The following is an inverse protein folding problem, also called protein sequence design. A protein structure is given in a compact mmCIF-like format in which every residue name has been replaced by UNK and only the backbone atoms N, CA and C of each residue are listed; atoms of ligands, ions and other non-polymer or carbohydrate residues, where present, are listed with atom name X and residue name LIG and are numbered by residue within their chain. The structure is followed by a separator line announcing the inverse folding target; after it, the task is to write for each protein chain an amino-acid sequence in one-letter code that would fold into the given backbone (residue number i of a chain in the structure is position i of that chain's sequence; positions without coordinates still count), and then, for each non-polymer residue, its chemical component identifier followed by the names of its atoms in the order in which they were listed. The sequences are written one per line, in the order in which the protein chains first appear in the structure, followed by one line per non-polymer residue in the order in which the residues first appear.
data_IF_498792740310
#
_entry.id   IF_498792740310
#
_cell.length_a   1.000
_cell.length_b   1.000
_cell.length_c   1.000
_cell.angle_alpha   90.00
_cell.angle_beta   90.00
_cell.angle_gamma   90.00
#
_symmetry.space_group_name_H-M   'P 1'
#
loop_
_entity.id
_entity.type
_entity.pdbx_description
1 polymer ?
#
# COMPACT_ATOMS: atom_id res chain seq x y z
N UNK A 1 -61.74 4.52 -29.02
CA UNK A 1 -61.41 4.81 -27.72
C UNK A 1 -60.48 3.89 -26.78
N UNK A 2 -61.10 2.89 -26.37
CA UNK A 2 -60.39 2.45 -25.73
C UNK A 2 -58.98 1.58 -26.02
N UNK A 3 -58.44 1.93 -27.41
CA UNK A 3 -57.08 1.54 -27.76
C UNK A 3 -56.16 2.61 -27.63
N UNK A 4 -56.41 4.22 -27.80
CA UNK A 4 -55.84 4.77 -26.98
C UNK A 4 -55.64 5.38 -25.91
N UNK A 5 -56.54 5.20 -25.21
CA UNK A 5 -56.41 4.94 -23.84
C UNK A 5 -55.20 4.02 -23.21
N UNK A 6 -55.49 2.87 -23.45
CA UNK A 6 -53.99 1.58 -22.98
C UNK A 6 -52.90 2.36 -23.97
N UNK A 7 -52.41 2.95 -24.88
CA UNK A 7 -51.51 3.37 -25.29
C UNK A 7 -50.98 4.20 -24.37
N UNK A 8 -51.57 5.30 -24.20
CA UNK A 8 -51.58 6.24 -22.83
C UNK A 8 -51.25 5.85 -21.98
N UNK A 9 -51.80 5.00 -20.93
CA UNK A 9 -50.95 4.26 -19.58
C UNK A 9 -49.83 3.56 -20.23
N UNK A 10 -49.76 2.80 -21.41
CA UNK A 10 -48.61 2.26 -21.51
C UNK A 10 -47.50 3.27 -21.43
N UNK A 11 -47.37 4.05 -22.20
CA UNK A 11 -46.72 5.76 -22.55
C UNK A 11 -46.05 5.66 -21.07
N UNK A 12 -47.09 6.50 -20.56
CA UNK A 12 -47.12 6.77 -18.69
C UNK A 12 -46.34 6.03 -17.77
N UNK A 13 -46.47 4.67 -18.23
CA UNK A 13 -45.81 3.77 -16.92
C UNK A 13 -44.36 4.13 -17.73
N UNK A 14 -44.05 3.49 -18.87
CA UNK A 14 -42.56 3.83 -19.96
C UNK A 14 -41.57 5.11 -19.29
N UNK A 15 -42.35 6.15 -19.23
CA UNK A 15 -41.80 7.45 -18.76
C UNK A 15 -41.52 7.27 -17.62
N UNK A 16 -42.47 6.70 -16.37
CA UNK A 16 -42.30 6.88 -15.10
C UNK A 16 -40.92 5.46 -14.66
N UNK A 17 -41.00 4.68 -15.80
CA UNK A 17 -39.96 3.49 -15.33
C UNK A 17 -38.59 4.48 -15.97
N UNK A 18 -38.45 4.64 -17.17
CA UNK A 18 -37.62 5.96 -17.78
C UNK A 18 -36.49 6.79 -16.61
N UNK A 19 -37.34 7.96 -15.92
CA UNK A 19 -37.17 8.56 -14.97
C UNK A 19 -36.75 7.66 -13.62
N UNK A 20 -37.15 6.85 -13.53
CA UNK A 20 -36.15 6.27 -12.15
C UNK A 20 -34.82 5.49 -12.27
N UNK A 21 -35.00 5.15 -13.87
CA UNK A 21 -33.85 4.67 -14.38
C UNK A 21 -32.60 5.78 -14.35
N UNK A 22 -33.08 6.53 -14.78
CA UNK A 22 -32.28 7.90 -15.23
C UNK A 22 -31.55 8.08 -13.58
N UNK A 23 -32.80 8.17 -12.74
CA UNK A 23 -32.09 9.43 -11.53
C UNK A 23 -31.00 7.69 -10.82
N UNK A 24 -31.15 6.50 -10.71
CA UNK A 24 -31.01 5.32 -10.43
C UNK A 24 -29.15 5.53 -11.34
N UNK A 25 -29.24 5.18 -12.15
CA UNK A 25 -28.22 5.52 -12.97
C UNK A 25 -26.67 6.68 -12.69
N UNK A 26 -27.67 8.42 -12.51
CA UNK A 26 -27.08 9.33 -11.76
C UNK A 26 -26.11 8.96 -10.73
N UNK A 27 -27.25 8.22 -10.09
CA UNK A 27 -26.55 7.99 -8.30
C UNK A 27 -25.48 6.90 -8.63
N UNK A 28 -25.35 5.75 -9.84
CA UNK A 28 -24.38 4.73 -10.03
C UNK A 28 -23.47 5.76 -10.67
N UNK A 29 -23.17 6.54 -11.27
CA UNK A 29 -22.11 7.26 -11.67
C UNK A 29 -21.17 7.88 -10.76
N UNK A 30 -21.67 8.11 -9.68
CA UNK A 30 -20.65 8.42 -8.58
C UNK A 30 -20.05 7.28 -7.90
N UNK A 31 -20.03 6.04 -8.40
CA UNK A 31 -19.01 4.68 -8.70
C UNK A 31 -18.01 4.88 -9.39
N UNK A 32 -18.00 5.42 -10.48
CA UNK A 32 -17.16 6.07 -11.44
C UNK A 32 -16.30 7.10 -11.39
N UNK A 33 -16.60 8.29 -10.63
CA UNK A 33 -16.23 9.13 -10.19
C UNK A 33 -15.26 8.96 -8.67
N UNK A 34 -15.27 7.73 -7.68
CA UNK A 34 -14.78 7.43 -7.35
C UNK A 34 -13.83 6.40 -7.60
N UNK A 35 -13.92 5.59 -8.51
CA UNK A 35 -12.92 4.71 -9.24
C UNK A 35 -11.73 5.48 -10.16
N UNK A 36 -12.33 6.32 -10.76
CA UNK A 36 -11.28 7.92 -11.44
C UNK A 36 -10.47 8.37 -10.15
N UNK A 37 -11.06 8.83 -9.16
CA UNK A 37 -10.20 9.47 -8.03
C UNK A 37 -9.25 8.24 -7.15
N UNK A 38 -9.53 6.69 -7.14
CA UNK A 38 -8.29 6.05 -6.98
C UNK A 38 -7.52 5.30 -7.86
N UNK A 39 -7.51 5.19 -9.27
CA UNK A 39 -6.86 5.55 -9.88
C UNK A 39 -6.07 6.86 -10.49
N UNK A 40 -6.45 7.49 -10.16
CA UNK A 40 -5.71 9.21 -10.80
C UNK A 40 -5.08 9.92 -9.31
N UNK A 41 -5.63 10.34 -8.18
CA UNK A 41 -5.18 10.86 -7.29
C UNK A 41 -4.75 10.09 -6.18
N UNK A 42 -4.80 8.61 -6.27
CA UNK A 42 -3.77 7.76 -4.89
C UNK A 42 -2.23 8.20 -5.37
N UNK A 43 -1.79 8.35 -4.07
CA UNK A 43 0.08 7.95 -4.05
C UNK A 43 -0.19 6.12 -4.70
N UNK A 44 0.69 6.27 -5.80
CA UNK A 44 1.16 4.96 -6.39
C UNK A 44 2.09 4.12 -5.25
N UNK A 45 2.30 3.34 -4.74
CA UNK A 45 3.36 2.49 -4.10
C UNK A 45 4.35 1.75 -5.11
N UNK A 46 5.71 2.03 -4.61
CA UNK A 46 6.58 1.56 -5.30
C UNK A 46 6.45 0.52 -6.49
N UNK A 47 7.08 0.57 -7.88
CA UNK A 47 7.22 -0.39 -8.63
C UNK A 47 6.88 -2.06 -8.37
N UNK A 48 6.70 -3.31 -8.42
CA UNK A 48 6.77 -4.17 -8.09
C UNK A 48 7.90 -4.51 -9.23
N UNK A 49 8.35 -4.15 -10.11
CA UNK A 49 9.26 -4.95 -10.88
C UNK A 49 10.72 -3.27 -11.73
N UNK A 50 11.26 -3.36 -11.10
CA UNK A 50 12.49 -2.30 -11.69
C UNK A 50 13.64 -3.32 -12.10
N UNK A 51 13.50 -3.94 -13.48
CA UNK A 51 14.39 -3.98 -14.22
C UNK A 51 15.85 -4.20 -14.33
N UNK A 52 16.24 -2.03 -14.08
CA UNK A 52 17.50 -2.32 -13.64
C UNK A 52 18.54 -2.18 -12.60
N UNK A 53 17.33 -2.90 -11.20
CA UNK A 53 17.78 -3.08 -9.71
C UNK A 53 17.56 -4.62 -9.54
N UNK A 54 17.36 -5.47 -10.30
CA UNK A 54 17.04 -6.70 -9.72
C UNK A 54 18.60 -7.46 -9.31
N UNK A 55 18.33 -7.88 -8.28
CA UNK A 55 19.86 -8.84 -8.20
C UNK A 55 19.59 -10.36 -8.63
N UNK A 56 21.20 -10.64 -8.46
CA UNK A 56 21.46 -11.50 -9.22
C UNK A 56 20.34 -12.96 -8.51
N UNK A 57 20.23 -14.20 -9.41
CA UNK A 57 19.50 -14.94 -8.84
C UNK A 57 19.94 -16.08 -7.90
N UNK A 58 21.81 -15.60 -7.47
CA UNK A 58 22.16 -16.57 -6.49
C UNK A 58 22.13 -14.92 -4.96
N UNK A 59 21.53 -13.97 -5.03
CA UNK A 59 21.34 -13.29 -3.79
C UNK A 59 19.88 -14.18 -2.95
N UNK A 60 20.47 -13.42 -1.40
CA UNK A 60 21.87 -13.16 -1.09
C UNK A 60 22.72 -14.36 -1.05
N UNK A 61 23.96 -14.15 -1.46
CA UNK A 61 25.04 -14.79 -0.97
C UNK A 61 25.69 -14.92 -0.09
N UNK A 62 26.31 -13.71 0.61
CA UNK A 62 26.80 -14.00 1.59
C UNK A 62 26.06 -13.48 2.93
N UNK A 63 24.59 -13.61 2.91
CA UNK A 63 23.77 -12.96 3.87
C UNK A 63 24.50 -12.28 5.15
N UNK A 64 24.95 -11.03 4.52
CA UNK A 64 25.77 -9.91 5.77
C UNK A 64 24.04 -9.10 5.58
N UNK A 65 23.99 -8.61 6.96
CA UNK A 65 23.09 -6.91 6.62
C UNK A 65 23.48 -6.08 7.42
N UNK A 66 23.42 -4.89 6.87
CA UNK A 66 23.87 -3.49 7.67
C UNK A 66 22.35 -2.54 7.37
N UNK A 67 22.52 -2.13 9.11
CA UNK A 67 21.34 -1.32 9.49
C UNK A 67 21.74 0.07 9.43
N UNK A 68 21.36 1.31 8.85
CA UNK A 68 22.46 2.59 8.75
C UNK A 68 21.75 3.40 9.23
N UNK A 69 21.72 3.95 10.95
CA UNK A 69 20.56 5.31 11.20
C UNK A 69 19.18 4.84 10.50
N UNK A 70 18.97 4.05 11.20
CA UNK A 70 17.24 3.47 10.44
C UNK A 70 15.83 4.09 11.13
N UNK A 71 15.39 5.64 10.52
CA UNK A 71 13.73 5.80 11.37
C UNK A 71 12.95 5.96 10.16
N UNK A 72 12.40 5.60 10.83
CA UNK A 72 11.06 4.85 10.37
C UNK A 72 9.53 5.75 10.55
N UNK A 73 8.63 5.74 9.84
CA UNK A 73 7.58 6.42 10.14
C UNK A 73 5.95 5.78 9.36
N UNK A 74 5.03 5.97 9.65
CA UNK A 74 3.89 5.21 9.23
C UNK A 74 3.31 6.12 8.14
N UNK A 75 3.44 7.44 8.10
CA UNK A 75 3.16 8.23 7.36
C UNK A 75 3.31 9.89 7.62
N UNK A 76 3.37 10.62 6.31
CA UNK A 76 4.37 11.79 6.24
C UNK A 76 3.85 12.74 7.73
N UNK A 77 2.74 13.06 8.17
CA UNK A 77 2.35 13.51 9.91
C UNK A 77 2.60 12.80 11.18
N UNK A 78 3.12 11.44 11.32
CA UNK A 78 3.12 10.84 12.21
C UNK A 78 4.68 10.64 12.42
N UNK A 79 4.43 10.43 14.11
CA UNK A 79 5.85 10.74 14.80
C UNK A 79 6.63 9.04 14.77
N UNK A 80 7.91 9.44 14.73
CA UNK A 80 8.98 8.86 14.55
C UNK A 80 9.00 6.96 15.24
N UNK A 81 8.41 6.30 14.60
CA UNK A 81 8.44 4.85 15.36
C UNK A 81 10.34 3.95 15.33
N UNK A 82 10.46 3.93 14.65
CA UNK A 82 12.12 3.46 14.92
C UNK A 82 13.03 4.73 14.71
N UNK A 83 13.42 5.03 16.00
CA UNK A 83 14.45 5.88 16.08
C UNK A 83 16.14 5.60 16.26
N UNK A 84 16.68 6.08 14.61
CA UNK A 84 17.97 5.78 14.35
C UNK A 84 18.74 4.72 14.85
N UNK A 85 18.45 3.53 14.18
CA UNK A 85 18.61 2.23 14.61
C UNK A 85 19.94 1.54 13.90
N UNK A 86 21.02 1.08 13.89
CA UNK A 86 22.31 1.22 13.77
C UNK A 86 22.18 -0.15 13.76
N UNK A 87 22.58 -1.42 13.52
CA UNK A 87 23.24 -2.68 13.56
C UNK A 87 24.05 -3.33 12.29
N UNK A 88 25.02 -3.86 12.79
CA UNK A 88 25.95 -4.73 11.84
C UNK A 88 25.51 -6.30 12.03
N UNK A 89 25.27 -7.39 10.80
CA UNK A 89 24.80 -8.62 11.34
C UNK A 89 25.65 -9.51 10.44
N UNK A 90 26.57 -10.14 10.80
CA UNK A 90 27.62 -10.75 10.18
C UNK A 90 26.60 -12.33 9.50
N UNK A 91 27.37 -12.94 8.50
CA UNK A 91 27.07 -14.06 8.06
C UNK A 91 26.84 -14.81 8.71
N UNK A 92 26.38 -15.60 8.84
CA UNK A 92 25.64 -16.63 9.67
C UNK A 92 25.24 -16.40 10.64
N UNK A 93 25.13 -15.68 11.32
CA UNK A 93 24.77 -14.71 12.67
C UNK A 93 23.12 -14.83 13.16
N UNK A 94 23.22 -15.98 14.04
CA UNK A 94 21.66 -16.20 14.51
C UNK A 94 21.05 -14.85 15.83
N UNK A 95 20.37 -14.03 15.36
CA UNK A 95 19.95 -12.55 15.89
C UNK A 95 18.27 -12.88 16.57
N UNK A 96 18.19 -12.90 17.71
CA UNK A 96 16.79 -12.98 18.09
C UNK A 96 16.26 -11.50 18.31
N UNK A 97 15.14 -11.19 17.94
CA UNK A 97 14.75 -9.61 18.38
C UNK A 97 14.04 -9.70 19.38
N UNK A 98 14.19 -9.34 20.86
CA UNK A 98 13.44 -9.64 22.05
C UNK A 98 13.21 -8.19 22.96
N UNK A 99 11.96 -8.40 23.28
CA UNK A 99 11.15 -6.68 24.22
C UNK A 99 9.85 -7.11 24.60
N UNK A 100 9.63 -6.50 25.19
CA UNK A 100 7.75 -6.32 25.54
C UNK A 100 6.77 -5.83 25.14
N UNK A 101 6.19 -6.30 24.56
CA UNK A 101 4.92 -5.74 24.15
C UNK A 101 3.54 -4.97 24.79
N UNK A 102 4.08 -3.81 25.40
CA UNK A 102 3.77 -3.17 26.15
C UNK A 102 2.99 -2.26 25.87
N UNK A 103 1.45 -2.09 26.21
CA UNK A 103 0.35 -1.44 25.69
C UNK A 103 -0.01 0.02 24.71
N UNK A 104 0.74 0.59 24.97
CA UNK A 104 0.93 2.28 24.69
C UNK A 104 2.03 2.72 24.23
N UNK A 105 3.03 1.72 23.74
CA UNK A 105 3.93 2.17 22.58
C UNK A 105 4.69 1.17 22.55
N UNK A 106 4.11 -0.14 22.08
CA UNK A 106 4.56 -1.21 21.75
C UNK A 106 6.08 -1.27 21.02
N UNK A 107 6.90 -2.16 21.34
CA UNK A 107 8.54 -2.29 20.82
C UNK A 107 8.95 -2.56 19.49
N UNK A 108 7.69 -2.34 18.40
CA UNK A 108 7.97 -1.70 16.96
C UNK A 108 9.01 -3.12 16.26
N UNK A 109 8.68 -4.18 16.85
CA UNK A 109 9.51 -5.59 16.31
C UNK A 109 8.74 -5.90 15.03
N UNK A 110 7.01 -5.78 14.54
CA UNK A 110 6.84 -6.08 13.88
C UNK A 110 7.08 -5.03 12.69
N UNK A 111 7.27 -4.09 13.16
CA UNK A 111 7.26 -2.66 11.95
C UNK A 111 9.11 -3.20 11.38
N UNK A 112 9.78 -3.96 12.21
CA UNK A 112 10.85 -3.95 11.54
C UNK A 112 11.10 -5.37 10.69
N UNK A 113 10.10 -6.06 11.13
CA UNK A 113 10.23 -7.11 10.03
C UNK A 113 8.79 -6.59 8.82
N UNK A 114 8.15 -6.22 9.30
CA UNK A 114 7.59 -5.16 7.62
C UNK A 114 8.74 -4.68 6.96
N UNK A 115 9.20 -3.78 7.63
CA UNK A 115 10.42 -2.98 6.84
C UNK A 115 11.62 -3.75 6.15
N UNK A 116 12.06 -5.60 6.48
CA UNK A 116 12.61 -6.00 5.53
C UNK A 116 11.72 -6.52 4.69
N UNK A 117 10.67 -6.60 4.67
CA UNK A 117 9.68 -7.69 3.55
C UNK A 117 9.25 -5.81 2.45
N UNK A 118 9.62 -4.57 2.76
CA UNK A 118 9.16 -3.55 2.26
C UNK A 118 7.79 -2.95 2.05
N UNK A 119 7.02 -3.68 3.36
CA UNK A 119 5.63 -2.83 3.26
C UNK A 119 5.47 -1.85 3.59
N UNK A 120 6.78 -1.06 4.49
CA UNK A 120 6.87 0.53 4.75
C UNK A 120 8.01 0.18 4.87
N UNK A 121 8.44 1.83 3.82
CA UNK A 121 9.82 2.26 3.64
C UNK A 121 10.19 3.15 4.68
N UNK A 122 11.44 3.48 4.46
CA UNK A 122 12.25 4.09 5.68
C UNK A 122 12.33 5.23 5.09
N UNK A 123 11.71 6.43 6.48
CA UNK A 123 12.11 8.26 6.63
C UNK A 123 13.77 8.21 5.88
N UNK A 124 13.87 7.76 6.77
CA UNK A 124 15.92 7.84 6.89
C UNK A 124 16.75 6.89 6.92
N UNK A 125 18.25 7.16 7.05
CA UNK A 125 18.88 5.43 6.44
C UNK A 125 18.39 4.09 5.72
N UNK A 126 18.66 3.13 6.10
CA UNK A 126 18.81 2.41 4.57
C UNK A 126 19.14 0.78 5.52
N UNK A 127 18.63 -0.06 5.20
CA UNK A 127 18.90 -1.35 5.25
C UNK A 127 19.84 -2.11 3.82
N UNK A 128 20.48 -2.72 3.91
CA UNK A 128 22.15 -3.06 3.11
C UNK A 128 22.19 -4.34 2.78
N UNK A 129 21.72 -5.15 2.62
CA UNK A 129 21.86 -6.84 2.51
C UNK A 129 23.04 -7.14 1.30
N UNK A 130 24.19 -7.68 1.56
CA UNK A 130 25.23 -8.03 0.73
C UNK A 130 25.70 -6.62 -0.08
N UNK A 131 25.94 -5.71 0.67
CA UNK A 131 26.35 -4.22 -0.94
C UNK A 131 25.09 -3.86 -0.90
N UNK A 132 23.89 -4.13 -1.28
CA UNK A 132 22.76 -3.65 -2.21
C UNK A 132 21.45 -3.51 -1.20
N UNK A 133 21.50 -1.88 -0.94
CA UNK A 133 20.97 -1.40 -0.66
C UNK A 133 19.11 -1.71 -0.82
N UNK A 134 18.30 -2.05 -0.05
CA UNK A 134 17.19 -3.04 -0.49
C UNK A 134 15.95 -1.73 -1.02
N UNK A 135 16.02 -0.97 -0.57
CA UNK A 135 15.21 1.32 -1.12
C UNK A 135 15.27 0.63 -2.46
N UNK A 136 16.48 0.71 -3.10
CA UNK A 136 16.65 0.54 -4.33
C UNK A 136 16.52 -0.57 -5.07
N UNK A 137 16.47 -1.86 -4.79
CA UNK A 137 15.94 -3.18 -4.86
C UNK A 137 15.07 -2.97 -5.59
N UNK A 138 14.49 -3.88 -6.52
CA UNK A 138 13.30 -4.72 -6.68
C UNK A 138 13.59 -6.39 -6.63
#
# INVERSE_FOLDING_TARGET
MAFILAYMLQITQSFNLFVNQFAKLETDMNLVEYLIYYRDNLEKEAKNIVLKNRPSSRWPAHEEIYIKNLKIRYGPDSLLVLKSISVDIKATEKIEIVGQTALKIGCRKSTLAMLFFRFIEATSGGIVIDDIDISTMD
#
